data_IF_639382626235
#
_entry.id   IF_639382626235
#
_cell.length_a   1.000
_cell.length_b   1.000
_cell.length_c   1.000
_cell.angle_alpha   90.00
_cell.angle_beta   90.00
_cell.angle_gamma   90.00
#
_symmetry.space_group_name_H-M   'P 1'
#
loop_
_entity.id
_entity.type
_entity.pdbx_description
1 polymer ?
#
# COMPACT_ATOMS: atom_id res chain seq x y z
N UNK A 1 -17.96 -13.05 28.45
CA UNK A 1 -18.93 -12.37 27.56
C UNK A 1 -18.04 -11.53 27.31
N UNK A 2 -17.40 -9.87 28.05
CA UNK A 2 -17.10 -8.73 27.62
C UNK A 2 -16.00 -8.93 26.97
N UNK A 3 -14.90 -9.58 27.24
CA UNK A 3 -13.26 -9.88 27.13
C UNK A 3 -13.47 -10.32 25.48
N UNK A 4 -14.50 -11.46 25.59
CA UNK A 4 -14.65 -11.83 23.69
C UNK A 4 -15.04 -11.16 22.88
N UNK A 5 -15.52 -10.29 23.13
CA UNK A 5 -16.40 -9.35 22.39
C UNK A 5 -15.54 -8.01 22.28
N UNK A 6 -14.53 -7.64 22.84
CA UNK A 6 -13.27 -6.65 22.86
C UNK A 6 -12.42 -7.33 21.68
N UNK A 7 -11.99 -8.48 22.20
CA UNK A 7 -10.81 -9.23 21.68
C UNK A 7 -11.35 -9.38 19.91
N UNK A 8 -12.74 -9.53 19.61
CA UNK A 8 -13.21 -9.68 18.25
C UNK A 8 -13.11 -8.22 17.93
N UNK A 9 -13.54 -7.02 18.54
CA UNK A 9 -13.84 -5.66 18.10
C UNK A 9 -12.16 -5.56 17.46
N UNK A 10 -11.28 -5.51 18.30
CA UNK A 10 -9.66 -5.26 17.93
C UNK A 10 -9.41 -5.93 17.20
N UNK A 11 -9.60 -7.56 16.89
CA UNK A 11 -9.56 -8.28 15.57
C UNK A 11 -9.60 -7.60 14.66
N UNK A 12 -10.93 -7.50 14.13
CA UNK A 12 -11.70 -6.77 12.98
C UNK A 12 -11.26 -5.20 12.86
N UNK A 13 -10.70 -4.63 13.74
CA UNK A 13 -10.02 -2.97 13.59
C UNK A 13 -8.71 -3.34 12.96
N UNK A 14 -8.01 -4.41 13.53
CA UNK A 14 -6.32 -4.48 13.05
C UNK A 14 -6.55 -4.64 11.71
N UNK A 15 -7.54 -5.89 11.05
CA UNK A 15 -7.94 -6.69 9.80
C UNK A 15 -7.86 -5.46 8.93
N UNK A 16 -9.25 -4.71 9.04
CA UNK A 16 -9.68 -3.44 8.26
C UNK A 16 -8.61 -2.38 7.86
N UNK A 17 -7.88 -2.06 9.07
CA UNK A 17 -6.48 -1.09 9.39
C UNK A 17 -5.32 -1.80 8.23
N UNK A 18 -5.22 -3.00 8.37
CA UNK A 18 -4.00 -3.43 7.84
C UNK A 18 -4.43 -3.94 5.65
N UNK A 19 -5.61 -3.91 5.96
CA UNK A 19 -5.93 -3.91 4.20
C UNK A 19 -6.09 -2.27 3.89
N UNK A 20 -5.82 -1.56 4.80
CA UNK A 20 -5.81 0.24 3.88
C UNK A 20 -5.10 0.29 2.64
N UNK A 21 -5.06 1.12 1.74
CA UNK A 21 -4.28 1.02 0.99
C UNK A 21 -2.76 1.56 1.03
N UNK A 22 -2.60 2.49 1.71
CA UNK A 22 -1.08 2.52 2.30
C UNK A 22 -0.51 1.78 3.35
N UNK A 23 -1.11 0.62 3.99
CA UNK A 23 -0.64 -0.17 5.18
C UNK A 23 -0.52 -1.71 4.08
N UNK A 24 -1.38 -1.44 3.09
CA UNK A 24 -1.06 -2.63 2.08
C UNK A 24 0.41 -2.46 1.24
N UNK A 25 -0.29 -1.35 0.69
CA UNK A 25 1.46 -0.74 -0.61
C UNK A 25 2.57 -0.61 0.26
N UNK A 26 2.29 -0.11 1.28
CA UNK A 26 4.23 -0.10 1.83
C UNK A 26 4.87 -1.30 2.23
N UNK A 27 3.81 -2.48 2.17
CA UNK A 27 4.77 -3.54 2.38
C UNK A 27 5.17 -4.30 1.28
N UNK A 28 4.75 -4.33 -0.05
CA UNK A 28 5.02 -4.29 -0.91
C UNK A 28 5.59 -3.63 -2.13
N UNK A 29 5.57 -2.16 -1.71
CA UNK A 29 6.07 -1.31 -2.64
C UNK A 29 7.12 -0.56 -1.69
N UNK A 30 8.52 -0.21 -2.18
CA UNK A 30 9.30 0.88 -1.83
C UNK A 30 10.05 1.93 -2.70
N UNK A 31 9.87 2.96 -2.69
CA UNK A 31 10.48 3.75 -3.41
C UNK A 31 12.18 4.19 -2.69
N UNK A 32 12.90 3.79 -3.34
CA UNK A 32 14.41 4.54 -3.15
C UNK A 32 14.98 5.33 -3.71
N UNK A 33 14.79 6.77 -3.58
CA UNK A 33 15.15 8.02 -5.06
C UNK A 33 14.74 7.07 -6.16
N UNK A 34 15.60 6.63 -7.32
CA UNK A 34 15.39 6.09 -8.34
C UNK A 34 15.41 4.43 -8.50
N UNK A 35 14.95 3.89 -7.19
CA UNK A 35 15.16 2.06 -7.34
C UNK A 35 13.47 2.48 -6.75
N UNK A 36 12.85 1.46 -7.28
CA UNK A 36 11.25 1.29 -7.20
C UNK A 36 11.56 -0.43 -7.09
N UNK A 37 10.97 -0.94 -5.37
CA UNK A 37 10.92 -2.07 -5.81
C UNK A 37 9.44 -2.59 -4.83
N UNK A 38 9.19 -3.61 -5.95
CA UNK A 38 7.54 -4.56 -5.75
C UNK A 38 7.81 -6.05 -5.50
N UNK A 39 7.96 -6.49 -4.69
CA UNK A 39 7.84 -7.61 -3.99
C UNK A 39 9.28 -8.06 -4.33
N UNK A 40 9.50 -9.17 -4.79
CA UNK A 40 10.94 -9.29 -5.63
C UNK A 40 11.27 -8.98 -6.72
N UNK A 41 10.58 -8.13 -7.29
CA UNK A 41 11.36 -6.94 -8.58
C UNK A 41 11.68 -5.82 -8.02
N UNK A 42 12.48 -5.31 -8.66
CA UNK A 42 13.52 -3.86 -8.44
C UNK A 42 13.59 -4.02 -9.85
N UNK A 43 13.38 -2.56 -9.59
CA UNK A 43 13.24 -1.44 -11.09
C UNK A 43 14.11 -0.49 -10.94
N UNK A 44 15.02 0.17 -11.94
CA UNK A 44 15.42 1.35 -11.91
C UNK A 44 14.57 2.21 -12.73
N UNK A 45 14.18 3.78 -11.91
CA UNK A 45 13.16 4.46 -12.63
C UNK A 45 14.21 5.13 -14.00
N UNK A 46 15.67 5.58 -13.86
CA UNK A 46 16.46 5.89 -14.88
C UNK A 46 15.99 5.08 -15.82
N UNK A 47 15.73 4.45 -16.02
CA UNK A 47 15.51 3.44 -17.30
C UNK A 47 14.33 3.62 -18.20
N UNK A 48 13.28 4.63 -17.73
CA UNK A 48 11.86 4.60 -18.08
C UNK A 48 12.22 6.59 -18.82
N UNK A 49 11.62 7.08 -19.58
CA UNK A 49 10.96 8.44 -20.08
C UNK A 49 10.04 8.43 -19.38
N UNK A 50 9.52 8.01 -18.66
CA UNK A 50 8.12 8.78 -17.91
C UNK A 50 7.30 7.70 -17.26
N UNK A 51 7.05 7.82 -16.10
CA UNK A 51 6.45 6.96 -15.18
C UNK A 51 4.60 7.28 -15.24
N UNK A 52 4.23 6.63 -15.28
CA UNK A 52 2.75 7.10 -15.11
C UNK A 52 1.69 5.91 -13.81
N UNK A 53 0.95 6.74 -13.38
CA UNK A 53 0.38 6.02 -12.26
C UNK A 53 -1.73 6.23 -12.68
N UNK A 54 -1.91 4.75 -12.67
CA UNK A 54 -2.83 3.86 -13.47
C UNK A 54 -3.87 3.85 -12.05
N UNK A 55 -4.99 4.84 -12.11
CA UNK A 55 -5.78 4.14 -10.61
C UNK A 55 -6.94 3.43 -11.00
N UNK A 56 -7.51 2.06 -11.05
CA UNK A 56 -8.71 2.12 -11.27
C UNK A 56 -9.28 0.86 -10.11
N UNK A 57 -10.88 1.71 -9.68
CA UNK A 57 -11.66 1.06 -8.68
C UNK A 57 -11.78 1.91 -7.18
N UNK A 58 -12.50 1.65 -6.43
CA UNK A 58 -13.25 2.30 -5.45
C UNK A 58 -11.73 3.18 -4.40
N UNK A 59 -11.14 2.26 -4.30
CA UNK A 59 -9.76 2.34 -3.49
C UNK A 59 -8.48 3.36 -4.36
N UNK A 60 -8.56 3.39 -5.73
CA UNK A 60 -7.58 3.54 -6.75
C UNK A 60 -7.24 4.84 -6.09
N UNK A 61 -7.60 6.31 -5.67
CA UNK A 61 -7.30 7.21 -5.39
C UNK A 61 -6.39 7.25 -3.92
N UNK A 62 -6.56 6.54 -2.97
CA UNK A 62 -5.42 6.20 -1.82
C UNK A 62 -4.76 5.30 -2.29
N UNK A 63 -4.51 4.71 -2.97
CA UNK A 63 -3.70 3.34 -3.95
C UNK A 63 -2.49 4.70 -4.39
N UNK A 64 -3.12 5.53 -5.37
CA UNK A 64 -2.24 6.47 -6.33
C UNK A 64 -1.54 7.56 -5.24
N UNK A 65 -2.23 8.00 -4.13
CA UNK A 65 -1.67 8.76 -3.36
C UNK A 65 -0.73 8.48 -2.72
N UNK A 66 -0.76 7.49 -2.46
CA UNK A 66 0.90 6.32 -1.70
C UNK A 66 2.17 6.61 -3.16
N UNK A 67 1.70 5.93 -3.83
CA UNK A 67 2.70 6.06 -5.16
C UNK A 67 3.09 7.46 -5.65
N UNK A 68 2.37 8.88 -5.26
CA UNK A 68 2.80 9.35 -5.44
C UNK A 68 3.78 10.22 -4.03
N UNK A 69 3.35 9.93 -3.06
CA UNK A 69 4.74 10.14 -1.90
C UNK A 69 5.59 9.20 -2.18
N UNK A 70 5.52 8.10 -2.42
CA UNK A 70 6.82 7.39 -2.17
C UNK A 70 8.12 7.61 -3.00
#
# INVERSE_FOLDING_TARGET
MARLRRDALEAVEKALTYVMPENALRRVVRRRGRKLRVKDLELNLDSFEGILVLGVGKASIGMAAYMEKA
#
